data_IF_312717244094
#
_entry.id   IF_312717244094
#
_cell.length_a   1.000
_cell.length_b   1.000
_cell.length_c   1.000
_cell.angle_alpha   90.00
_cell.angle_beta   90.00
_cell.angle_gamma   90.00
#
_symmetry.space_group_name_H-M   'P 1'
#
loop_
_entity.id
_entity.type
_entity.pdbx_description
1 polymer ?
#
# COMPACT_ATOMS: atom_id res chain seq x y z
N UNK A 1 -8.58 7.33 -7.39
CA UNK A 1 -7.33 7.37 -7.43
C UNK A 1 -6.39 6.38 -7.14
N UNK A 2 -4.96 6.23 -7.51
CA UNK A 2 -4.51 4.89 -6.85
C UNK A 2 -3.55 5.28 -5.56
N UNK A 3 -3.59 4.70 -4.46
CA UNK A 3 -3.45 5.20 -3.31
C UNK A 3 -2.05 4.58 -2.66
N UNK A 4 -1.16 4.22 -2.51
CA UNK A 4 -0.12 3.55 -1.75
C UNK A 4 -0.24 3.49 -0.06
N UNK A 5 -0.42 2.93 0.51
CA UNK A 5 -0.38 2.64 1.89
C UNK A 5 0.44 1.61 2.33
N UNK A 6 1.03 2.59 3.68
CA UNK A 6 1.98 2.14 4.26
C UNK A 6 0.64 1.65 5.91
N UNK A 7 1.76 0.46 6.53
CA UNK A 7 0.73 0.19 8.01
C UNK A 7 -0.60 -0.40 7.84
N UNK A 8 -0.99 -0.72 6.59
CA UNK A 8 -1.99 -0.80 5.55
C UNK A 8 -2.89 -2.35 6.54
N UNK A 9 -1.98 -3.25 7.46
CA UNK A 9 -2.67 -4.07 8.21
C UNK A 9 -2.27 -3.62 9.72
N UNK A 10 -2.58 -2.49 10.07
CA UNK A 10 -2.72 -1.93 11.63
C UNK A 10 -4.23 -1.82 11.34
N UNK A 11 -4.39 -1.65 12.72
CA UNK A 11 -5.76 -0.91 13.31
C UNK A 11 -6.53 0.18 12.54
N UNK A 12 -5.49 1.28 12.04
CA UNK A 12 -6.21 2.36 11.41
C UNK A 12 -5.92 2.34 10.20
N UNK A 13 -4.98 1.53 9.62
CA UNK A 13 -4.29 1.22 8.11
C UNK A 13 -5.80 0.39 7.54
N UNK A 14 -6.05 -0.60 8.66
CA UNK A 14 -7.28 -2.00 8.06
C UNK A 14 -8.60 -0.99 7.48
N UNK A 15 -8.82 0.10 8.56
CA UNK A 15 -10.08 1.22 8.56
C UNK A 15 -10.16 1.66 7.11
N UNK A 16 -8.92 2.13 7.03
CA UNK A 16 -8.83 3.47 5.61
C UNK A 16 -8.95 2.37 4.53
N UNK A 17 -8.18 1.33 4.26
CA UNK A 17 -8.15 0.66 3.42
C UNK A 17 -9.65 0.26 2.94
N UNK A 18 -10.62 -0.27 4.08
CA UNK A 18 -11.91 -0.24 3.60
C UNK A 18 -12.00 0.93 2.87
N UNK A 19 -12.46 1.86 3.39
CA UNK A 19 -12.57 2.90 3.19
C UNK A 19 -12.82 3.45 1.65
N UNK A 20 -11.22 3.70 1.83
CA UNK A 20 -11.17 3.83 0.12
C UNK A 20 -11.06 3.28 -0.75
N UNK A 21 -11.60 1.99 -0.62
CA UNK A 21 -12.08 0.78 -1.73
C UNK A 21 -13.33 1.02 -1.91
N UNK A 22 -14.17 1.05 -0.68
CA UNK A 22 -15.16 1.67 -1.03
C UNK A 22 -15.83 2.60 -1.74
N UNK A 23 -14.68 3.63 -1.68
CA UNK A 23 -15.02 4.45 -2.47
C UNK A 23 -14.84 4.78 -3.58
N UNK A 24 -14.44 3.57 -4.37
CA UNK A 24 -13.38 3.13 -5.60
C UNK A 24 -12.67 3.56 -5.62
N UNK A 25 -11.94 3.68 -4.80
CA UNK A 25 -9.78 3.82 -5.20
C UNK A 25 -9.56 2.48 -5.55
N UNK A 26 -8.21 2.69 -6.02
CA UNK A 26 -7.43 1.34 -5.77
C UNK A 26 -6.35 1.67 -5.04
N UNK A 27 -6.55 0.67 -3.86
CA UNK A 27 -5.15 0.64 -2.50
C UNK A 27 -3.74 -0.48 -2.76
N UNK A 28 -2.82 -0.08 -2.99
CA UNK A 28 -1.17 -0.87 -3.47
C UNK A 28 -1.03 -0.53 -1.80
N UNK A 29 -1.12 -1.49 -0.90
CA UNK A 29 -0.61 -1.61 0.44
C UNK A 29 1.21 -2.45 0.50
N UNK A 30 1.80 -1.73 0.96
CA UNK A 30 3.36 -1.39 1.45
C UNK A 30 3.33 -2.45 2.66
N UNK A 31 4.07 -3.41 2.24
CA UNK A 31 3.99 -4.63 3.69
C UNK A 31 5.43 -5.12 3.25
N UNK A 32 5.71 -5.80 4.88
CA UNK A 32 7.01 -5.55 5.11
C UNK A 32 7.93 -7.26 4.70
N UNK A 33 6.32 -7.95 5.00
CA UNK A 33 6.24 -9.64 4.70
C UNK A 33 6.38 -9.99 2.83
N UNK A 34 6.50 -10.82 2.75
CA UNK A 34 6.55 -11.64 1.27
C UNK A 34 5.14 -10.84 0.83
N UNK A 35 4.53 -10.41 -0.23
CA UNK A 35 3.65 -9.80 -0.72
C UNK A 35 2.51 -11.25 -1.03
N UNK A 36 1.51 -10.96 -0.67
CA UNK A 36 0.47 -12.45 -0.78
C UNK A 36 -0.53 -12.36 -2.06
N UNK A 37 -0.68 -10.60 -3.03
CA UNK A 37 -1.31 -10.66 -4.04
C UNK A 37 -1.14 -9.69 -4.54
N UNK A 38 -1.45 -9.05 -5.56
CA UNK A 38 -1.45 -8.01 -6.38
C UNK A 38 -1.12 -6.48 -5.93
N UNK A 39 -2.38 -6.81 -5.08
CA UNK A 39 -2.53 -5.02 -4.47
C UNK A 39 -1.70 -5.05 -3.45
N UNK A 40 -0.63 -5.94 -3.31
CA UNK A 40 0.89 -5.87 -2.28
C UNK A 40 2.03 -5.69 -3.03
N UNK A 41 2.97 -4.35 -2.35
CA UNK A 41 4.23 -4.46 -2.89
C UNK A 41 5.23 -4.45 -1.35
N UNK A 42 6.37 -5.27 -1.33
CA UNK A 42 6.92 -5.56 -0.68
C UNK A 42 7.97 -4.24 -0.43
N UNK A 43 8.00 -3.59 1.16
CA UNK A 43 9.02 -2.43 1.56
C UNK A 43 9.48 -2.72 2.75
N UNK A 44 10.99 -2.10 2.55
CA UNK A 44 12.10 -2.68 3.19
C UNK A 44 12.63 -1.31 3.90
N UNK A 45 11.82 -0.73 4.93
CA UNK A 45 12.53 0.27 5.87
C UNK A 45 14.01 0.49 6.12
N UNK A 46 14.70 -0.38 6.42
CA UNK A 46 15.79 -0.80 7.19
C UNK A 46 17.03 -0.79 5.97
N UNK A 47 16.28 -1.18 4.59
CA UNK A 47 17.24 -0.83 3.17
C UNK A 47 16.79 0.44 2.42
N UNK A 48 15.34 0.55 2.95
CA UNK A 48 15.45 1.83 1.74
C UNK A 48 14.73 1.58 0.71
N UNK A 49 14.08 0.26 0.32
CA UNK A 49 14.34 -0.61 -1.07
C UNK A 49 12.73 -1.05 -1.02
N UNK A 50 11.90 -0.32 -2.14
CA UNK A 50 10.75 -0.87 -2.70
C UNK A 50 10.73 -1.06 -3.73
N UNK A 51 9.99 -2.06 -4.75
CA UNK A 51 9.54 -1.89 -6.12
C UNK A 51 9.21 -1.03 -6.62
N UNK A 52 9.70 0.44 -7.57
CA UNK A 52 9.36 1.44 -8.08
C UNK A 52 8.18 0.95 -8.76
N UNK A 53 8.97 -0.09 -9.90
CA UNK A 53 8.08 -0.47 -10.91
C UNK A 53 6.93 -0.70 -10.21
N UNK A 54 6.48 -1.15 -9.24
CA UNK A 54 5.12 -1.53 -8.80
C UNK A 54 4.40 -0.38 -8.40
N UNK A 55 4.96 0.78 -7.87
CA UNK A 55 4.65 2.13 -7.84
C UNK A 55 4.07 2.72 -8.94
N UNK A 56 4.69 2.57 -10.26
CA UNK A 56 4.13 3.45 -10.88
C UNK A 56 2.72 3.78 -11.26
N UNK A 57 2.28 4.88 -11.38
CA UNK A 57 0.82 5.81 -11.36
C UNK A 57 0.24 6.12 -10.20
N UNK A 58 1.22 5.06 -8.52
CA UNK A 58 0.26 5.90 -7.70
C UNK A 58 0.29 7.75 -7.95
N UNK A 59 -0.57 7.88 -7.26
CA UNK A 59 -1.25 9.54 -7.23
C UNK A 59 -0.80 10.10 -5.80
N UNK A 60 -0.90 9.19 -4.33
CA UNK A 60 -0.78 9.48 -3.45
C UNK A 60 -0.29 8.36 -2.37
N UNK A 61 0.14 8.64 -1.56
CA UNK A 61 0.86 8.20 -0.15
C UNK A 61 0.05 8.65 1.13
N UNK A 62 0.40 7.34 1.85
CA UNK A 62 -0.18 7.49 3.26
C UNK A 62 0.66 6.75 4.18
N UNK A 63 1.46 7.54 4.95
CA UNK A 63 2.53 6.48 5.76
C UNK A 63 2.12 6.36 7.37
#
# INVERSE_FOLDING_TARGET
MRIAVTGASGLIGSALVRSLLSDGHTVLRLVRRPPRGEDEVRWDPARQEVDTGRLAGTEAVVH
#
